data_IF_752599004856
#
_entry.id   IF_752599004856
#
_cell.length_a   1.000
_cell.length_b   1.000
_cell.length_c   1.000
_cell.angle_alpha   90.00
_cell.angle_beta   90.00
_cell.angle_gamma   90.00
#
_symmetry.space_group_name_H-M   'P 1'
#
loop_
_entity.id
_entity.type
_entity.pdbx_description
1 polymer ?
#
# COMPACT_ATOMS: atom_id res chain seq x y z
N UNK A 1 15.49 6.03 -9.22
CA UNK A 1 15.91 5.44 -8.00
C UNK A 1 14.02 5.54 -7.13
N UNK A 2 13.53 4.48 -7.34
CA UNK A 2 12.16 4.31 -6.69
C UNK A 2 11.99 5.22 -5.33
N UNK A 3 10.96 6.29 -4.90
CA UNK A 3 11.10 6.90 -3.04
C UNK A 3 11.11 5.44 -2.89
N UNK A 4 11.21 5.59 -1.55
CA UNK A 4 10.60 4.92 -0.37
C UNK A 4 9.36 4.93 -0.32
N UNK A 5 8.81 3.83 0.96
CA UNK A 5 7.38 3.78 1.21
C UNK A 5 7.18 4.99 2.11
N UNK A 6 8.18 5.51 3.12
CA UNK A 6 7.86 6.19 4.01
C UNK A 6 8.35 7.85 3.57
N UNK A 7 8.88 7.91 2.53
CA UNK A 7 8.99 9.06 1.85
C UNK A 7 8.03 9.29 0.65
N UNK A 8 7.49 8.18 0.03
CA UNK A 8 6.05 8.55 -0.74
C UNK A 8 4.64 8.49 -0.09
N UNK A 9 4.69 8.04 1.30
CA UNK A 9 3.91 8.59 2.21
C UNK A 9 4.17 10.25 2.83
N UNK A 10 5.17 10.63 3.11
CA UNK A 10 4.79 11.79 3.70
C UNK A 10 4.51 12.62 2.59
N UNK A 11 5.05 12.47 1.19
CA UNK A 11 4.29 13.23 0.02
C UNK A 11 3.31 13.46 -0.47
N UNK A 12 2.69 12.37 -0.20
CA UNK A 12 0.99 12.30 -0.34
C UNK A 12 0.13 12.94 0.88
N UNK A 13 0.66 12.68 2.06
CA UNK A 13 0.50 13.73 3.37
C UNK A 13 0.23 15.32 3.03
N UNK A 14 1.70 15.59 2.37
CA UNK A 14 1.64 16.48 2.27
C UNK A 14 1.35 17.96 0.62
N UNK A 15 0.48 16.71 0.10
CA UNK A 15 -0.85 17.03 -0.99
C UNK A 15 -1.78 17.30 -0.48
N UNK A 16 -2.32 16.35 0.52
CA UNK A 16 -3.33 16.15 1.56
C UNK A 16 -3.47 17.20 2.04
N UNK A 17 -2.61 17.63 3.07
CA UNK A 17 -2.68 19.08 3.40
C UNK A 17 -2.70 20.18 2.34
N UNK A 18 -2.17 20.37 1.26
CA UNK A 18 -2.35 21.48 0.85
C UNK A 18 -3.76 21.47 0.26
N UNK A 19 -4.22 20.47 -0.56
CA UNK A 19 -5.42 20.42 -0.74
C UNK A 19 -6.82 20.76 0.07
N UNK A 20 -6.29 20.66 1.57
CA UNK A 20 -7.29 20.74 2.48
C UNK A 20 -7.36 22.21 2.82
N UNK A 21 -6.17 23.17 2.87
CA UNK A 21 -6.13 24.34 2.90
C UNK A 21 -6.81 24.81 1.57
N UNK A 22 -7.38 24.58 0.57
CA UNK A 22 -7.94 25.09 -0.29
C UNK A 22 -7.59 26.49 -1.31
N UNK A 23 -5.90 27.01 -0.69
CA UNK A 23 -4.95 28.09 -1.29
C UNK A 23 -4.56 27.76 -2.84
N UNK A 24 -4.99 26.62 -3.02
CA UNK A 24 -4.24 26.49 -4.73
C UNK A 24 -5.83 26.76 -5.40
N UNK A 25 -4.78 27.27 -6.75
CA UNK A 25 -5.89 27.33 -8.30
C UNK A 25 -5.98 26.46 -8.69
N UNK A 26 -7.51 26.37 -9.41
CA UNK A 26 -8.21 24.77 -9.56
C UNK A 26 -7.41 24.07 -10.54
N UNK A 27 -6.58 24.48 -11.71
CA UNK A 27 -5.79 23.79 -12.57
C UNK A 27 -4.55 22.82 -11.57
N UNK A 28 -3.90 23.88 -10.55
CA UNK A 28 -2.65 23.26 -9.48
C UNK A 28 -3.68 22.00 -8.46
N UNK A 29 -4.64 22.60 -8.06
CA UNK A 29 -5.62 21.51 -7.41
C UNK A 29 -5.83 20.30 -7.99
N UNK A 30 -5.85 20.28 -9.13
CA UNK A 30 -6.16 18.96 -9.90
C UNK A 30 -5.38 18.09 -10.55
N UNK A 31 -4.10 18.72 -10.70
CA UNK A 31 -2.62 18.26 -10.64
C UNK A 31 -2.03 17.10 -9.24
N UNK A 32 -2.72 18.54 -8.51
CA UNK A 32 -2.10 18.02 -6.97
C UNK A 32 -3.17 16.33 -7.06
N UNK A 33 -4.43 16.69 -7.01
CA UNK A 33 -5.13 15.18 -6.79
C UNK A 33 -4.82 14.53 -7.41
N UNK A 34 -4.64 14.38 -8.76
CA UNK A 34 -4.00 12.95 -9.59
C UNK A 34 -2.89 12.43 -9.33
N UNK A 35 -1.77 13.69 -8.46
CA UNK A 35 -0.70 13.43 -8.02
C UNK A 35 -0.53 12.45 -6.70
N UNK A 36 -1.74 12.66 -5.95
CA UNK A 36 -2.40 11.85 -4.78
C UNK A 36 -2.82 10.73 -5.18
N UNK A 37 -3.88 10.80 -5.97
CA UNK A 37 -4.47 9.13 -6.31
C UNK A 37 -3.04 7.81 -7.03
N UNK A 38 -2.06 8.68 -7.65
CA UNK A 38 -0.93 7.55 -8.27
C UNK A 38 -0.36 7.47 -7.18
N UNK A 39 0.11 8.19 -6.61
CA UNK A 39 1.01 8.05 -5.07
C UNK A 39 -0.16 6.62 -4.14
N UNK A 40 -1.08 6.84 -3.80
CA UNK A 40 -1.89 6.34 -3.24
C UNK A 40 -1.96 4.64 -3.43
N UNK A 41 -2.32 4.29 -4.58
CA UNK A 41 -1.94 3.55 -5.99
C UNK A 41 -0.90 2.70 -5.59
N UNK A 42 0.22 3.49 -5.66
CA UNK A 42 1.98 2.94 -5.69
C UNK A 42 2.00 2.47 -4.13
N UNK A 43 1.40 3.25 -2.86
CA UNK A 43 1.59 2.96 -1.82
C UNK A 43 1.06 1.55 -1.69
N UNK A 44 -0.16 1.52 -2.07
CA UNK A 44 -1.43 -0.11 -2.19
C UNK A 44 -0.24 -0.99 -2.61
N UNK A 45 0.20 -0.95 -3.32
CA UNK A 45 0.84 -1.82 -3.92
C UNK A 45 2.33 -2.06 -3.72
N UNK A 46 2.89 -0.83 -2.71
CA UNK A 46 4.33 -1.57 -2.02
C UNK A 46 3.65 -2.28 -0.71
N UNK A 47 2.53 -2.04 0.03
CA UNK A 47 2.28 -3.25 0.90
C UNK A 47 1.91 -4.38 0.52
N UNK A 48 0.64 -4.34 -0.64
CA UNK A 48 0.29 -5.59 -1.11
C UNK A 48 2.21 -6.66 -1.50
N UNK A 49 2.50 -5.92 -2.46
CA UNK A 49 4.22 -6.50 -2.61
C UNK A 49 4.80 -7.11 -1.41
N UNK A 50 4.85 -6.53 -0.10
CA UNK A 50 5.24 -6.51 1.12
C UNK A 50 4.57 -7.84 1.94
N UNK A 51 3.30 -7.41 1.99
CA UNK A 51 2.37 -9.13 2.51
C UNK A 51 2.79 -10.40 1.69
N UNK A 52 2.78 -9.83 0.67
CA UNK A 52 3.44 -11.45 -0.41
C UNK A 52 4.62 -11.94 0.26
N UNK A 53 5.70 -11.05 0.65
CA UNK A 53 6.61 -11.37 0.63
C UNK A 53 7.08 -12.31 2.25
N UNK A 54 6.17 -12.08 3.17
CA UNK A 54 5.71 -12.16 4.36
C UNK A 54 5.30 -13.67 4.58
N UNK A 55 6.37 -14.77 4.63
CA UNK A 55 5.93 -16.48 4.39
C UNK A 55 5.94 -16.53 6.04
N UNK A 56 4.49 -17.44 6.61
CA UNK A 56 4.28 -18.67 7.17
C UNK A 56 5.41 -19.38 7.78
N UNK A 57 6.20 -19.72 8.29
CA UNK A 57 6.44 -20.94 8.52
C UNK A 57 5.48 -21.83 9.68
N UNK A 58 4.32 -22.73 8.54
CA UNK A 58 3.78 -23.50 9.62
C UNK A 58 4.08 -24.82 9.39
N UNK A 59 4.17 -25.28 10.80
CA UNK A 59 4.72 -26.85 11.57
C UNK A 59 3.32 -27.47 11.15
N UNK A 60 3.61 -28.69 9.96
CA UNK A 60 2.27 -29.81 10.09
C UNK A 60 2.49 -30.45 11.35
N UNK A 61 1.40 -31.72 11.31
CA UNK A 61 0.90 -32.58 12.28
C UNK A 61 2.00 -33.40 12.79
N UNK A 62 2.93 -33.35 11.05
CA UNK A 62 4.04 -34.08 11.25
C UNK A 62 5.35 -33.89 11.75
N UNK A 63 5.56 -32.29 12.05
CA UNK A 63 6.63 -31.64 12.69
C UNK A 63 7.32 -30.87 10.79
N UNK A 64 6.90 -30.91 10.20
CA UNK A 64 7.41 -30.88 8.65
C UNK A 64 7.24 -28.89 8.93
N UNK A 65 7.69 -28.00 8.59
CA UNK A 65 7.90 -26.95 8.16
C UNK A 65 7.53 -26.81 6.91
N UNK A 66 6.09 -26.03 6.60
CA UNK A 66 5.83 -25.59 5.10
C UNK A 66 5.90 -24.59 4.94
N UNK A 67 6.56 -23.60 4.04
CA UNK A 67 6.47 -22.28 3.60
C UNK A 67 4.93 -21.97 2.89
N UNK A 68 4.21 -21.23 3.76
CA UNK A 68 2.97 -20.96 3.23
C UNK A 68 3.13 -19.01 3.05
N UNK A 69 2.40 -18.52 1.46
CA UNK A 69 2.31 -17.15 1.73
C UNK A 69 1.54 -17.08 2.46
N UNK A 70 1.95 -15.80 3.04
CA UNK A 70 1.26 -15.01 3.86
C UNK A 70 -0.12 -14.68 3.56
N UNK A 71 -1.35 -14.90 3.57
CA UNK A 71 -2.71 -14.37 3.32
C UNK A 71 -3.63 -13.75 4.18
N UNK A 72 -3.31 -12.40 4.37
CA UNK A 72 -3.74 -11.22 5.63
C UNK A 72 -5.67 -11.71 5.48
N UNK A 73 -5.90 -11.20 6.24
CA UNK A 73 -7.47 -11.38 6.80
C UNK A 73 -8.16 -10.57 5.56
N UNK A 74 -8.43 -10.32 4.46
CA UNK A 74 -9.12 -9.74 3.38
C UNK A 74 -9.45 -11.01 2.22
N UNK A 75 -9.04 -11.96 2.32
CA UNK A 75 -8.86 -12.83 1.06
C UNK A 75 -10.19 -13.89 1.60
N UNK A 76 -11.14 -14.28 2.78
CA UNK A 76 -11.99 -14.85 2.52
C UNK A 76 -13.18 -14.45 1.68
N UNK A 77 -13.07 -14.36 0.39
CA UNK A 77 -13.73 -14.58 -0.52
C UNK A 77 -13.17 -15.68 -1.78
N UNK A 78 -13.27 -16.78 -1.39
CA UNK A 78 -14.21 -17.73 -1.77
C UNK A 78 -13.51 -19.26 -1.38
N UNK A 79 -14.64 -19.90 -0.14
CA UNK A 79 -14.07 -21.38 0.14
C UNK A 79 -15.91 -21.61 -0.41
N UNK A 80 -15.40 -22.54 -1.57
CA UNK A 80 -16.83 -23.44 -1.72
C UNK A 80 -16.74 -24.57 -1.26
#
# INVERSE_FOLDING_TARGET
MKKGFEESLKELESIVKQLERGELPLDESIEMFQKGITLSKDLSKMLDDMEKRVSILIEDENGMIKEENFIGAGDDKSGL
#
